data_IF_273203616451
#
_entry.id   IF_273203616451
#
_cell.length_a   1.000
_cell.length_b   1.000
_cell.length_c   1.000
_cell.angle_alpha   90.00
_cell.angle_beta   90.00
_cell.angle_gamma   90.00
#
_symmetry.space_group_name_H-M   'P 1'
#
loop_
_entity.id
_entity.type
_entity.pdbx_description
1 polymer ?
#
# COMPACT_ATOMS: atom_id res chain seq x y z
N UNK A 1 -29.78 -11.93 -6.65
CA UNK A 1 -27.78 -12.13 -7.31
C UNK A 1 -27.56 -10.85 -7.78
N UNK A 2 -26.45 -10.63 -7.41
CA UNK A 2 -26.01 -9.49 -8.48
C UNK A 2 -24.96 -10.41 -8.71
N UNK A 3 -24.12 -9.78 -10.07
CA UNK A 3 -23.56 -10.13 -11.36
C UNK A 3 -22.04 -10.27 -10.58
N UNK A 4 -21.48 -9.55 -9.52
CA UNK A 4 -20.69 -9.19 -8.98
C UNK A 4 -20.52 -10.61 -7.72
N UNK A 5 -21.73 -10.99 -7.10
CA UNK A 5 -21.87 -12.34 -6.18
C UNK A 5 -21.76 -13.17 -6.89
N UNK A 6 -21.90 -13.77 -7.95
CA UNK A 6 -21.75 -15.17 -8.96
C UNK A 6 -20.48 -14.79 -9.08
N UNK A 7 -19.53 -14.13 -9.72
CA UNK A 7 -18.42 -13.76 -10.14
C UNK A 7 -17.62 -13.78 -8.73
N UNK A 8 -17.78 -13.52 -7.48
CA UNK A 8 -17.11 -13.79 -6.03
C UNK A 8 -17.57 -15.43 -6.21
N UNK A 9 -18.39 -15.70 -6.61
CA UNK A 9 -19.16 -17.25 -5.50
C UNK A 9 -17.95 -18.29 -6.48
N UNK A 10 -18.31 -18.04 -7.70
CA UNK A 10 -17.50 -18.96 -9.43
C UNK A 10 -16.01 -18.44 -8.79
N UNK A 11 -15.08 -17.95 -8.38
CA UNK A 11 -13.83 -17.37 -7.84
C UNK A 11 -13.80 -18.06 -7.21
N UNK A 12 -14.49 -17.78 -5.72
CA UNK A 12 -13.79 -18.78 -4.47
C UNK A 12 -13.80 -20.26 -4.50
N UNK A 13 -15.06 -21.09 -5.38
CA UNK A 13 -15.27 -21.78 -5.73
C UNK A 13 -14.13 -22.63 -6.02
N UNK A 14 -13.55 -21.86 -6.90
CA UNK A 14 -12.44 -22.31 -7.63
C UNK A 14 -11.09 -21.49 -7.95
N UNK A 15 -10.83 -21.73 -6.22
CA UNK A 15 -10.01 -20.69 -5.77
C UNK A 15 -8.50 -21.08 -6.19
N UNK A 16 -8.22 -22.31 -6.23
CA UNK A 16 -6.82 -22.70 -5.88
C UNK A 16 -6.46 -23.21 -7.20
N UNK A 17 -7.38 -22.95 -7.65
CA UNK A 17 -6.49 -22.99 -9.76
C UNK A 17 -6.47 -22.09 -10.05
N UNK A 18 -7.91 -20.99 -9.45
CA UNK A 18 -7.20 -19.09 -9.86
C UNK A 18 -5.81 -18.80 -9.48
N UNK A 19 -5.45 -19.27 -8.11
CA UNK A 19 -4.53 -19.15 -7.66
C UNK A 19 -2.77 -19.46 -8.12
N UNK A 20 -3.27 -20.57 -8.38
CA UNK A 20 -2.04 -21.18 -9.62
C UNK A 20 -1.95 -20.70 -10.70
N UNK A 21 -2.80 -20.54 -11.43
CA UNK A 21 -3.15 -19.74 -12.48
C UNK A 21 -2.11 -18.52 -12.32
N UNK A 22 -2.37 -17.20 -11.62
CA UNK A 22 -2.29 -16.39 -11.15
C UNK A 22 -0.39 -16.55 -10.72
N UNK A 23 -0.23 -16.91 -10.02
CA UNK A 23 1.21 -17.23 -10.06
C UNK A 23 2.06 -17.92 -10.85
N UNK A 24 1.17 -18.71 -11.50
CA UNK A 24 2.21 -19.10 -12.64
C UNK A 24 2.57 -18.28 -13.73
N UNK A 25 1.41 -17.36 -14.05
CA UNK A 25 1.60 -16.29 -14.75
C UNK A 25 2.33 -15.02 -14.61
N UNK A 26 1.97 -14.83 -13.43
CA UNK A 26 3.25 -13.70 -12.46
C UNK A 26 4.87 -14.11 -12.99
N UNK A 27 4.59 -14.92 -12.40
CA UNK A 27 5.96 -16.01 -12.69
C UNK A 27 6.89 -16.21 -13.99
N UNK A 28 5.84 -16.26 -14.92
CA UNK A 28 6.39 -15.99 -16.41
C UNK A 28 6.61 -14.65 -16.56
N UNK A 29 6.22 -13.97 -16.08
CA UNK A 29 7.11 -12.43 -16.13
C UNK A 29 8.19 -12.06 -15.35
N UNK A 30 8.66 -13.15 -14.77
CA UNK A 30 9.85 -12.70 -13.77
C UNK A 30 9.49 -12.17 -11.97
N UNK A 31 8.25 -11.73 -12.20
CA UNK A 31 7.69 -11.81 -10.24
C UNK A 31 8.17 -13.16 -9.88
N UNK A 32 8.26 -12.96 -8.25
CA UNK A 32 8.55 -13.86 -7.65
C UNK A 32 7.24 -14.17 -6.73
N UNK A 33 6.83 -15.44 -6.44
CA UNK A 33 5.70 -15.37 -5.78
C UNK A 33 5.49 -15.94 -4.56
N UNK A 34 5.34 -15.37 -3.04
CA UNK A 34 5.72 -15.85 -1.32
C UNK A 34 3.73 -16.32 -0.94
N UNK A 35 3.90 -17.13 -0.13
CA UNK A 35 2.56 -17.44 0.19
C UNK A 35 2.81 -17.48 1.48
N UNK A 36 1.69 -16.79 2.11
CA UNK A 36 2.16 -16.61 3.71
C UNK A 36 0.66 -17.41 4.20
N UNK A 37 0.67 -17.74 5.38
CA UNK A 37 -0.22 -18.90 6.06
C UNK A 37 -1.35 -17.65 6.96
N UNK A 38 -0.75 -16.40 7.38
CA UNK A 38 -0.94 -15.65 8.86
C UNK A 38 -0.60 -14.60 8.32
N UNK A 39 -0.70 -13.60 9.44
CA UNK A 39 0.22 -12.43 9.26
C UNK A 39 1.83 -12.24 9.82
N UNK A 40 1.86 -13.43 10.89
CA UNK A 40 3.50 -13.19 11.05
C UNK A 40 4.52 -14.38 9.93
N UNK A 41 3.65 -14.59 9.25
CA UNK A 41 4.88 -15.35 8.21
C UNK A 41 5.04 -14.37 7.26
N UNK A 42 3.27 -13.61 6.97
CA UNK A 42 3.34 -12.32 6.04
C UNK A 42 4.62 -11.20 6.34
N UNK A 43 4.76 -11.24 7.38
CA UNK A 43 5.72 -9.96 8.23
C UNK A 43 6.97 -10.65 7.99
N UNK A 44 7.30 -11.75 8.14
CA UNK A 44 8.37 -12.66 8.47
C UNK A 44 8.99 -12.89 6.79
N UNK A 45 7.95 -12.69 5.81
CA UNK A 45 8.18 -13.15 4.38
C UNK A 45 9.05 -11.86 3.46
N UNK A 46 7.65 -10.54 4.45
CA UNK A 46 8.57 -9.52 3.55
C UNK A 46 9.61 -8.59 4.27
N UNK A 47 9.89 -8.77 5.48
CA UNK A 47 10.76 -8.37 6.20
C UNK A 47 12.43 -9.35 5.77
N UNK A 48 12.30 -10.21 5.10
CA UNK A 48 12.99 -11.26 4.85
C UNK A 48 13.63 -10.61 3.14
N UNK A 49 12.64 -10.28 2.28
CA UNK A 49 12.91 -9.82 1.23
C UNK A 49 13.72 -8.68 1.48
N UNK A 50 13.41 -7.48 2.21
CA UNK A 50 13.57 -6.20 2.20
C UNK A 50 14.98 -6.60 3.04
N UNK A 51 15.49 -7.63 4.13
CA UNK A 51 16.49 -7.93 4.59
C UNK A 51 17.97 -7.92 3.36
N UNK A 52 17.43 -9.34 2.52
CA UNK A 52 18.06 -9.81 1.48
C UNK A 52 18.66 -9.08 0.50
N UNK A 53 17.58 -7.55 0.24
CA UNK A 53 18.20 -6.66 -0.78
C UNK A 53 18.90 -5.15 0.27
N UNK A 54 19.15 -5.50 1.24
CA UNK A 54 19.94 -4.26 2.13
C UNK A 54 18.93 -3.28 2.28
N UNK A 55 17.21 -3.03 2.15
CA UNK A 55 16.60 -2.04 2.48
C UNK A 55 16.58 -1.46 3.83
N UNK A 56 16.74 0.06 3.68
CA UNK A 56 16.61 0.62 4.69
C UNK A 56 15.63 1.59 4.91
N UNK A 57 15.00 1.88 3.81
CA UNK A 57 13.63 3.17 3.40
C UNK A 57 12.64 2.33 2.24
N UNK A 58 11.71 2.02 3.09
CA UNK A 58 10.38 1.69 2.23
C UNK A 58 9.34 2.73 2.72
N UNK A 59 8.90 2.95 1.11
CA UNK A 59 7.66 3.56 0.84
C UNK A 59 6.96 2.79 0.41
N UNK A 60 5.36 2.84 1.63
CA UNK A 60 4.17 2.32 1.62
C UNK A 60 2.81 2.89 0.98
N UNK A 61 2.13 2.93 0.19
CA UNK A 61 1.08 3.49 -0.46
C UNK A 61 -0.19 2.26 0.60
N UNK A 62 -1.06 2.55 0.89
CA UNK A 62 -2.07 2.32 1.99
C UNK A 62 -2.63 1.17 1.45
N UNK A 63 -2.30 -0.21 2.60
CA UNK A 63 -2.86 -1.39 2.23
C UNK A 63 -4.03 -2.04 3.27
N UNK A 64 -5.11 -2.01 3.17
CA UNK A 64 -5.43 -2.65 4.85
C UNK A 64 -5.08 -4.03 5.39
N UNK A 65 -4.39 -4.15 4.18
CA UNK A 65 -3.70 -6.12 4.82
C UNK A 65 -2.60 -6.16 6.11
N UNK A 66 -1.64 -5.22 5.44
CA UNK A 66 -0.65 -4.79 5.77
C UNK A 66 -1.06 -4.20 7.16
N UNK A 67 -1.81 -3.02 7.30
CA UNK A 67 -2.21 -2.81 8.51
C UNK A 67 -3.19 -3.54 9.85
N UNK A 68 -3.52 -4.60 8.95
CA UNK A 68 -4.31 -5.62 9.45
C UNK A 68 -3.17 -6.91 10.22
N UNK A 69 -1.92 -7.13 9.45
CA UNK A 69 -0.82 -7.64 9.80
C UNK A 69 0.42 -6.99 11.12
N UNK A 70 -0.41 -5.46 11.14
CA UNK A 70 0.77 -4.64 11.76
C UNK A 70 2.46 -4.47 11.58
N UNK A 71 2.21 -4.24 9.79
CA UNK A 71 3.42 -4.65 9.22
C UNK A 71 4.61 -3.58 9.28
N UNK A 72 3.83 -2.05 9.83
CA UNK A 72 5.15 -1.37 9.84
C UNK A 72 5.52 -1.31 11.41
N UNK A 73 4.65 -1.49 12.44
CA UNK A 73 5.70 -1.44 13.79
C UNK A 73 6.42 -2.94 13.94
N UNK A 74 6.20 -3.75 12.82
CA UNK A 74 6.91 -5.04 12.60
C UNK A 74 8.35 -4.63 12.11
N UNK A 75 8.05 -3.96 11.40
CA UNK A 75 9.24 -3.21 10.16
C UNK A 75 10.26 -2.15 11.18
N UNK A 76 9.32 -1.81 11.74
CA UNK A 76 10.24 -0.18 12.38
C UNK A 76 10.97 -0.88 13.70
N UNK A 77 10.29 -1.97 14.20
CA UNK A 77 11.42 -2.37 15.33
C UNK A 77 12.49 -3.44 14.75
N UNK A 78 12.53 -3.54 13.78
CA UNK A 78 13.99 -4.18 12.74
C UNK A 78 14.44 -3.09 12.39
N UNK A 79 14.37 -1.88 12.22
CA UNK A 79 15.56 -1.01 11.75
C UNK A 79 14.96 -0.81 10.37
N UNK A 80 14.01 -0.72 9.77
CA UNK A 80 13.69 -0.48 8.48
C UNK A 80 12.80 1.10 8.87
N UNK A 81 13.35 2.30 7.98
CA UNK A 81 12.33 3.44 8.10
C UNK A 81 11.04 3.07 6.58
N UNK A 82 9.85 2.86 7.49
CA UNK A 82 8.49 2.89 7.15
C UNK A 82 7.96 4.03 6.67
N UNK A 83 7.73 4.63 5.46
CA UNK A 83 6.85 5.78 4.94
C UNK A 83 6.11 5.48 4.35
N UNK A 84 4.76 6.30 5.37
CA UNK A 84 3.41 5.74 4.74
C UNK A 84 3.28 7.25 3.92
N UNK A 85 2.54 7.04 2.19
CA UNK A 85 2.62 7.78 1.21
C UNK A 85 1.23 8.11 0.44
N UNK A 86 0.15 7.44 1.81
CA UNK A 86 -1.18 8.09 1.65
C UNK A 86 -1.09 9.55 2.34
N UNK A 87 -1.68 10.81 1.97
CA UNK A 87 -1.97 11.76 3.03
C UNK A 87 -2.87 11.46 4.34
N UNK A 88 -3.64 10.46 4.51
CA UNK A 88 -4.37 10.44 5.87
C UNK A 88 -3.19 9.94 6.88
N UNK A 89 -2.75 8.77 6.19
CA UNK A 89 -1.76 7.79 7.49
C UNK A 89 -0.32 8.55 7.44
N UNK A 90 -0.28 8.80 6.60
CA UNK A 90 1.05 9.87 6.58
C UNK A 90 0.96 10.80 8.32
N UNK A 91 -0.09 11.75 7.94
CA UNK A 91 -0.45 12.86 8.83
C UNK A 91 -0.67 11.80 10.39
N UNK A 92 -1.11 10.40 10.46
CA UNK A 92 -1.42 9.73 11.53
C UNK A 92 0.61 8.91 12.14
N UNK A 93 0.90 9.30 11.12
CA UNK A 93 2.32 8.18 11.44
C UNK A 93 3.20 8.98 11.99
N UNK A 94 3.32 10.42 11.37
CA UNK A 94 3.74 11.86 12.32
C UNK A 94 3.48 12.26 13.23
N UNK A 95 2.03 12.15 13.69
CA UNK A 95 1.29 12.09 15.31
C UNK A 95 1.44 10.77 15.91
N UNK A 96 1.92 9.90 15.21
CA UNK A 96 2.08 8.28 15.93
C UNK A 96 0.61 8.01 16.84
N UNK A 97 -0.52 8.08 15.71
CA UNK A 97 -1.83 7.84 15.76
C UNK A 97 -2.12 6.57 15.32
N UNK A 98 -3.29 6.00 15.66
CA UNK A 98 -3.94 4.92 15.35
C UNK A 98 -4.94 5.22 14.39
N UNK A 99 -5.10 4.82 13.53
CA UNK A 99 -6.59 5.18 11.98
C UNK A 99 -7.70 5.61 12.71
N UNK A 100 -8.26 5.94 12.84
CA UNK A 100 -9.87 6.46 13.29
C UNK A 100 -10.76 5.98 12.50
N UNK A 101 -10.78 5.47 11.45
CA UNK A 101 -11.70 5.32 10.45
C UNK A 101 -10.74 5.00 9.36
N UNK A 102 -11.41 3.41 8.57
CA UNK A 102 -10.35 2.58 7.42
C UNK A 102 -10.49 3.72 5.92
N UNK A 103 -11.64 4.22 5.51
CA UNK A 103 -11.45 5.11 4.38
C UNK A 103 -10.80 6.52 4.77
N UNK A 104 -10.94 7.21 5.61
CA UNK A 104 -10.73 8.21 5.97
C UNK A 104 -9.89 8.48 7.11
N UNK A 105 -8.60 7.96 7.31
CA UNK A 105 -7.98 7.85 8.61
C UNK A 105 -7.88 8.63 9.96
N UNK A 106 -7.64 10.13 8.87
CA UNK A 106 -7.65 11.33 10.19
C UNK A 106 -8.50 12.20 9.83
N UNK A 107 -9.79 11.87 9.53
CA UNK A 107 -11.03 12.25 9.39
C UNK A 107 -11.59 13.01 11.02
N UNK A 108 -10.57 12.93 12.15
CA UNK A 108 -10.87 13.50 13.41
C UNK A 108 -10.59 14.50 13.66
N UNK A 109 -9.28 14.91 12.60
CA UNK A 109 -8.04 16.12 12.79
C UNK A 109 -8.63 16.72 11.99
N UNK A 110 -8.84 18.16 12.47
CA UNK A 110 -8.57 19.28 11.76
C UNK A 110 -7.66 20.24 11.20
N UNK A 111 -7.83 20.97 10.15
CA UNK A 111 -7.03 21.32 9.29
C UNK A 111 -5.93 22.48 10.21
N UNK A 112 -6.29 22.90 11.61
CA UNK A 112 -4.91 23.69 12.28
C UNK A 112 -4.35 22.70 12.95
N UNK A 113 -5.04 21.47 13.51
CA UNK A 113 -4.13 20.73 14.04
C UNK A 113 -3.04 19.80 12.92
N UNK A 114 -3.34 19.55 11.52
CA UNK A 114 -2.37 19.09 10.52
C UNK A 114 -1.26 20.16 10.38
N UNK A 115 -2.27 21.41 10.08
CA UNK A 115 -1.33 22.52 9.54
C UNK A 115 -0.24 22.89 11.17
N UNK A 116 -0.43 22.70 12.33
CA UNK A 116 0.68 22.65 13.24
C UNK A 116 1.59 21.67 13.57
N UNK A 117 1.50 20.14 13.13
CA UNK A 117 2.19 19.18 13.32
C UNK A 117 2.92 19.85 12.11
N UNK A 118 2.70 19.95 10.84
CA UNK A 118 3.58 20.19 10.18
C UNK A 118 4.57 21.55 9.99
N UNK A 119 4.08 22.25 10.49
CA UNK A 119 5.32 23.20 11.10
C UNK A 119 6.46 22.63 12.42
N UNK A 120 5.61 21.61 13.05
CA UNK A 120 6.68 21.34 14.44
C UNK A 120 7.51 20.55 13.57
N UNK A 121 7.10 19.42 12.36
CA UNK A 121 8.05 18.30 11.79
C UNK A 121 8.88 19.21 10.46
N UNK A 122 8.71 20.44 10.23
CA UNK A 122 9.65 20.87 8.90
C UNK A 122 9.49 21.13 8.04
N UNK A 123 7.98 20.49 7.68
CA UNK A 123 7.21 20.04 6.17
C UNK A 123 6.79 21.33 5.68
N UNK A 124 6.17 21.96 6.23
CA UNK A 124 5.60 23.64 6.47
C UNK A 124 6.54 24.67 6.83
N UNK A 125 6.49 25.50 5.73
CA UNK A 125 7.82 26.54 6.20
C UNK A 125 6.82 28.13 6.14
N UNK A 126 5.59 28.21 6.10
CA UNK A 126 4.79 29.21 6.41
C UNK A 126 4.10 29.13 7.44
N UNK A 127 4.80 29.34 8.47
CA UNK A 127 4.00 29.41 9.97
C UNK A 127 2.47 30.04 10.10
N UNK A 128 1.85 29.64 10.47
CA UNK A 128 -0.13 29.86 10.49
C UNK A 128 -0.47 29.70 9.38
N UNK A 129 0.13 29.12 8.06
CA UNK A 129 -0.56 28.87 6.89
C UNK A 129 -1.36 27.68 6.88
N UNK A 130 -2.83 27.70 7.17
CA UNK A 130 -3.20 26.36 6.99
C UNK A 130 -4.49 26.31 6.21
N UNK A 131 -3.87 26.42 5.13
CA UNK A 131 -4.96 26.46 3.92
C UNK A 131 -4.71 25.19 3.49
N UNK A 132 -5.89 24.09 2.69
CA UNK A 132 -5.82 22.90 2.46
C UNK A 132 -4.42 22.57 1.27
N UNK A 133 -4.85 23.85 0.22
CA UNK A 133 -4.07 23.36 -0.65
C UNK A 133 -2.83 23.85 -0.20
N UNK A 134 -2.22 24.78 0.79
CA UNK A 134 -1.20 24.83 0.98
C UNK A 134 -0.21 23.73 1.41
N UNK A 135 -0.63 22.94 2.81
CA UNK A 135 -0.60 21.99 3.57
C UNK A 135 -0.81 20.88 2.36
N UNK A 136 -1.16 20.68 1.32
CA UNK A 136 -1.16 19.56 0.63
C UNK A 136 0.04 19.60 -0.19
N UNK A 137 0.22 20.84 -0.80
CA UNK A 137 1.69 21.05 -1.64
C UNK A 137 2.94 20.78 -0.67
N UNK A 138 2.93 20.92 0.52
CA UNK A 138 4.29 20.79 1.41
C UNK A 138 3.92 19.37 1.49
N UNK A 139 3.07 18.69 2.02
CA UNK A 139 2.97 17.25 2.23
C UNK A 139 3.76 16.82 0.66
N UNK A 140 3.36 17.20 -0.90
CA UNK A 140 3.93 16.41 -1.84
C UNK A 140 5.45 16.85 -1.93
N UNK A 141 5.71 17.74 -1.55
CA UNK A 141 7.28 18.12 -1.76
C UNK A 141 8.28 17.15 -1.01
N UNK A 142 7.39 16.86 0.97
CA UNK A 142 8.13 15.89 2.07
C UNK A 142 8.48 14.60 1.08
N UNK A 143 6.81 14.32 0.73
CA UNK A 143 6.89 13.13 0.15
C UNK A 143 7.71 12.75 -1.47
N UNK A 144 8.32 13.73 -2.03
CA UNK A 144 8.83 13.54 -3.45
C UNK A 144 9.84 13.19 -3.15
N UNK A 145 10.89 13.57 -1.85
CA UNK A 145 12.39 13.34 -0.97
C UNK A 145 12.00 12.07 -1.01
N UNK A 146 11.65 11.59 0.01
CA UNK A 146 11.02 10.18 0.52
C UNK A 146 10.97 9.25 -0.83
N UNK A 147 10.35 9.50 -1.89
CA UNK A 147 10.34 8.24 -3.06
C UNK A 147 11.57 8.64 -3.82
N UNK A 148 12.29 9.70 -4.11
CA UNK A 148 13.47 9.28 -4.51
C UNK A 148 14.54 8.72 -3.48
N UNK A 149 14.71 8.68 -2.17
CA UNK A 149 15.44 7.85 -1.75
C UNK A 149 15.29 6.71 -1.25
N UNK A 150 13.79 6.31 -1.61
CA UNK A 150 12.92 4.87 -1.36
C UNK A 150 13.92 3.79 -1.80
N UNK A 151 14.54 2.57 -0.53
CA UNK A 151 14.93 1.56 -1.60
C UNK A 151 13.91 0.47 -2.51
N UNK A 152 12.96 0.65 -1.37
CA UNK A 152 12.04 -0.26 -1.57
C UNK A 152 10.77 0.12 -1.74
N UNK A 153 9.36 -0.27 -2.68
CA UNK A 153 7.98 0.49 -2.36
C UNK A 153 7.08 -0.89 -2.13
N UNK A 154 6.42 -0.28 -1.69
CA UNK A 154 5.05 -1.43 -1.23
C UNK A 154 3.89 -0.71 -1.64
N UNK A 155 2.95 -2.04 -2.36
CA UNK A 155 1.45 -1.59 -2.32
C UNK A 155 0.42 -2.39 -1.85
N UNK A 156 -0.81 -2.40 -1.62
CA UNK A 156 -1.49 -3.45 -1.81
C UNK A 156 -1.73 -3.79 -3.27
N UNK A 157 -3.08 -4.54 -3.44
CA UNK A 157 -3.83 -5.33 -5.07
C UNK A 157 -5.21 -5.17 -4.27
N UNK A 158 -5.60 -4.18 -5.65
CA UNK A 158 -7.26 -4.30 -5.37
C UNK A 158 -7.73 -5.87 -6.16
N UNK A 159 -7.16 -6.30 -7.46
CA UNK A 159 -7.24 -7.70 -7.74
C UNK A 159 -6.07 -7.86 -8.79
N UNK A 160 -5.55 -9.50 -8.33
CA UNK A 160 -4.83 -10.39 -8.84
C UNK A 160 -5.45 -11.12 -10.20
N UNK A 161 -5.29 -10.58 -11.39
CA UNK A 161 -5.96 -11.31 -12.88
C UNK A 161 -5.18 -12.48 -13.14
N UNK A 162 -5.69 -13.22 -12.97
CA UNK A 162 -5.56 -14.52 -13.22
C UNK A 162 -4.84 -14.97 -14.63
N UNK A 163 -5.95 -14.67 -15.67
CA UNK A 163 -5.49 -15.15 -17.10
C UNK A 163 -4.36 -14.60 -17.56
N UNK A 164 -4.23 -13.52 -16.87
CA UNK A 164 -2.87 -12.24 -17.44
C UNK A 164 -1.49 -12.54 -16.50
N UNK A 165 -1.64 -12.61 -15.49
CA UNK A 165 -0.49 -12.69 -14.21
C UNK A 165 -0.61 -11.18 -13.95
N UNK A 166 -1.21 -10.56 -13.68
CA UNK A 166 -1.60 -8.85 -13.22
C UNK A 166 -2.08 -8.30 -12.19
N UNK A 167 -1.21 -7.93 -11.00
CA UNK A 167 -1.42 -7.15 -10.37
C UNK A 167 -2.37 -5.75 -10.56
N UNK A 168 -3.99 -5.34 -10.07
CA UNK A 168 -4.30 -4.15 -10.65
C UNK A 168 -4.44 -3.17 -8.88
N UNK A 169 -3.98 -2.11 -9.23
CA UNK A 169 -3.89 -1.32 -8.25
C UNK A 169 -4.82 0.24 -8.87
N UNK A 170 -5.95 0.54 -7.82
CA UNK A 170 -6.91 1.54 -8.68
C UNK A 170 -6.32 2.91 -7.26
N UNK A 171 -5.52 3.84 -7.95
CA UNK A 171 -4.91 4.63 -7.17
C UNK A 171 -5.84 6.11 -7.47
N UNK A 172 -5.71 6.95 -7.18
CA UNK A 172 -6.73 8.74 -7.49
C UNK A 172 -4.98 9.82 -7.06
N UNK A 173 -4.35 9.39 -6.22
CA UNK A 173 -3.54 10.31 -6.01
C UNK A 173 -2.08 10.24 -6.34
N UNK A 174 -1.73 9.54 -7.50
CA UNK A 174 -0.65 9.31 -7.50
C UNK A 174 0.65 8.69 -6.72
N UNK A 175 0.59 8.11 -5.67
CA UNK A 175 1.30 7.59 -4.86
C UNK A 175 1.78 5.81 -4.72
N UNK A 176 0.82 5.49 -4.57
CA UNK A 176 1.40 3.97 -4.93
C UNK A 176 2.08 3.66 -6.90
N UNK A 177 1.60 4.81 -8.15
CA UNK A 177 2.35 4.93 -8.88
C UNK A 177 3.14 5.47 -9.00
N UNK A 178 3.73 5.92 -8.05
CA UNK A 178 5.38 6.74 -7.13
C UNK A 178 6.08 5.18 -6.07
N UNK A 179 4.98 4.48 -5.39
CA UNK A 179 5.59 3.67 -4.55
C UNK A 179 6.23 2.31 -5.80
N UNK A 180 5.39 1.97 -6.54
CA UNK A 180 6.29 1.36 -7.73
C UNK A 180 6.75 1.62 -8.78
N UNK A 181 6.95 2.68 -9.03
CA UNK A 181 7.84 3.11 -10.04
C UNK A 181 9.30 3.97 -9.69
N UNK A 182 9.02 4.25 -8.58
CA UNK A 182 10.50 5.25 -8.06
C UNK A 182 11.70 4.16 -7.82
N UNK A 183 11.26 3.05 -6.79
CA UNK A 183 11.99 1.99 -6.01
C UNK A 183 12.32 1.27 -7.24
N UNK A 184 13.95 0.67 -6.73
CA UNK A 184 14.28 -0.47 -7.49
C UNK A 184 13.42 -2.20 -7.59
N UNK A 185 12.88 -1.87 -6.10
CA UNK A 185 12.31 -3.08 -5.64
C UNK A 185 10.92 -3.16 -5.57
N UNK A 186 9.77 -3.50 -5.99
CA UNK A 186 8.60 -3.71 -5.66
C UNK A 186 7.99 -4.60 -4.91
N UNK A 187 7.29 -4.61 -3.87
CA UNK A 187 6.55 -5.80 -3.09
C UNK A 187 4.62 -5.60 -3.29
N UNK A 188 4.49 -6.15 -3.68
CA UNK A 188 2.98 -6.09 -3.53
C UNK A 188 2.25 -6.87 -2.61
N UNK A 189 1.75 -6.05 -1.66
CA UNK A 189 0.64 -7.66 -0.70
C UNK A 189 -0.94 -7.52 -1.24
N UNK A 190 -0.93 -8.78 -1.49
CA UNK A 190 -2.30 -9.30 -1.86
C UNK A 190 -3.40 -10.44 -0.81
N UNK A 191 -4.78 -10.34 -0.42
CA UNK A 191 -5.01 -10.92 0.08
C UNK A 191 -5.68 -12.33 -1.40
N UNK A 192 -5.73 -13.38 -0.69
CA UNK A 192 -5.94 -14.30 -1.77
C UNK A 192 -7.42 -14.37 -2.16
N UNK A 193 -8.49 -13.28 -1.64
CA UNK A 193 -9.74 -12.81 -2.14
C UNK A 193 -9.90 -12.40 -2.99
N UNK A 194 -8.84 -11.51 -3.45
CA UNK A 194 -8.59 -10.57 -4.39
C UNK A 194 -8.61 -11.36 -5.47
N UNK A 195 -8.17 -12.12 -5.82
CA UNK A 195 -8.35 -12.74 -7.32
C UNK A 195 -9.59 -13.06 -8.16
N UNK A 196 -9.01 -12.35 -9.49
CA UNK A 196 -10.18 -12.64 -10.21
C UNK A 196 -9.82 -13.20 -11.57
N UNK A 197 -11.05 -14.47 -12.36
CA UNK A 197 -10.14 -14.87 -13.73
C UNK A 197 -9.38 -13.66 -14.74
N UNK A 198 -10.33 -13.00 -15.08
CA UNK A 198 -9.93 -11.84 -16.20
C UNK A 198 -10.29 -10.30 -16.19
N UNK A 199 -9.87 -9.83 -17.34
CA UNK A 199 -9.91 -9.02 -16.94
C UNK A 199 -11.38 -8.32 -16.97
N UNK A 200 -12.18 -8.72 -18.31
CA UNK A 200 -13.67 -8.71 -18.49
C UNK A 200 -14.51 -8.81 -16.98
N UNK A 201 -14.22 -9.32 -16.04
CA UNK A 201 -14.75 -9.31 -14.83
C UNK A 201 -13.96 -8.23 -13.94
N UNK A 202 -12.64 -7.74 -13.89
CA UNK A 202 -12.46 -6.31 -12.90
C UNK A 202 -13.15 -4.87 -13.56
N UNK A 203 -14.38 -4.81 -14.54
CA UNK A 203 -15.07 -3.68 -15.29
C UNK A 203 -16.03 -3.85 -13.92
N UNK A 204 -16.50 -4.97 -14.00
CA UNK A 204 -17.73 -4.85 -12.73
C UNK A 204 -17.88 -4.47 -11.21
N UNK A 205 -16.43 -4.89 -11.23
CA UNK A 205 -15.87 -4.25 -9.73
C UNK A 205 -16.02 -2.75 -9.35
N UNK A 206 -15.53 -2.14 -10.50
CA UNK A 206 -15.52 -0.50 -10.64
C UNK A 206 -16.58 -0.16 -11.25
#
# INVERSE_FOLDING_TARGET
MCIRDRIKEHTLTHLAEYLDEFATNLEKKGAIVHWAKDAQEFNEIAYGILETHKVQKLVKSKSMLTEECEMNDYLIKRGIDVVETDLGERILQLMNLKPSHIVVPAVHLTRDEVGELFEEEGISKEIGNHDPTYLTQCARYSLREEFLEADAGMTGCNFGVASAGDCVVCTNEGNADMSTAAPKLHIVAMGIDKVIPDYDLSLIHI
#
